data_IF_172482552198
#
_entry.id   IF_172482552198
#
_cell.length_a   1.000
_cell.length_b   1.000
_cell.length_c   1.000
_cell.angle_alpha   90.00
_cell.angle_beta   90.00
_cell.angle_gamma   90.00
#
_symmetry.space_group_name_H-M   'P 1'
#
loop_
_entity.id
_entity.type
_entity.pdbx_description
1 polymer ?
#
# COMPACT_ATOMS: atom_id res chain seq x y z
N UNK A 1 -22.56 14.75 -26.41
CA UNK A 1 -21.25 15.23 -25.48
C UNK A 1 -20.38 14.79 -25.07
N UNK A 2 -18.99 14.77 -25.80
CA UNK A 2 -17.59 13.80 -25.66
C UNK A 2 -17.53 14.54 -23.76
N UNK A 3 -17.36 14.32 -22.97
CA UNK A 3 -16.44 14.59 -22.02
C UNK A 3 -15.04 15.62 -22.17
N UNK A 4 -15.33 16.72 -21.61
CA UNK A 4 -14.74 17.28 -21.66
C UNK A 4 -12.93 17.34 -20.46
N UNK A 5 -12.36 16.94 -21.07
CA UNK A 5 -11.05 16.44 -19.90
C UNK A 5 -10.66 17.60 -19.29
N UNK A 6 -10.84 18.87 -19.59
CA UNK A 6 -10.55 20.67 -18.60
C UNK A 6 -11.50 20.15 -17.07
N UNK A 7 -12.65 20.02 -17.35
CA UNK A 7 -13.77 19.85 -16.39
C UNK A 7 -13.20 19.03 -14.74
N UNK A 8 -12.61 17.83 -15.73
CA UNK A 8 -12.51 16.76 -14.68
C UNK A 8 -10.66 17.30 -14.12
N UNK A 9 -10.04 17.97 -14.46
CA UNK A 9 -8.75 18.52 -14.20
C UNK A 9 -9.25 19.61 -13.39
N UNK A 10 -9.84 20.63 -13.58
CA UNK A 10 -10.12 21.70 -12.77
C UNK A 10 -10.76 21.02 -11.07
N UNK A 11 -11.86 19.67 -11.35
CA UNK A 11 -12.58 19.32 -10.36
C UNK A 11 -11.12 18.48 -9.54
N UNK A 12 -10.33 17.99 -9.97
CA UNK A 12 -8.82 17.39 -9.61
C UNK A 12 -8.22 18.54 -8.48
N UNK A 13 -8.12 19.63 -9.13
CA UNK A 13 -7.43 20.69 -8.66
C UNK A 13 -8.31 21.31 -7.72
N UNK A 14 -9.71 21.54 -7.69
CA UNK A 14 -10.23 21.90 -6.75
C UNK A 14 -10.92 20.52 -5.32
N UNK A 15 -10.74 18.96 -5.68
CA UNK A 15 -10.66 18.22 -4.39
C UNK A 15 -9.20 17.96 -3.93
N UNK A 16 -7.92 18.69 -4.50
CA UNK A 16 -6.92 18.92 -3.61
C UNK A 16 -7.16 19.74 -2.86
N UNK A 17 -7.34 21.21 -3.56
CA UNK A 17 -7.42 22.38 -2.64
C UNK A 17 -8.29 22.26 -1.33
N UNK A 18 -9.16 21.37 -1.31
CA UNK A 18 -10.46 21.23 -0.49
C UNK A 18 -10.09 20.58 0.22
N UNK A 19 -9.04 19.23 0.15
CA UNK A 19 -8.67 18.68 0.75
C UNK A 19 -9.18 17.25 1.26
N UNK A 20 -9.65 17.14 0.00
CA UNK A 20 -10.47 15.58 -0.65
C UNK A 20 -9.77 15.24 -1.35
N UNK A 21 -8.77 15.20 -1.82
CA UNK A 21 -7.09 14.00 -2.30
C UNK A 21 -6.15 14.70 -2.41
N UNK A 22 -5.03 13.63 -1.98
CA UNK A 22 -3.94 14.03 -1.81
C UNK A 22 -3.07 14.78 -2.91
N UNK A 23 -1.90 15.46 -2.55
CA UNK A 23 -1.45 15.59 -4.29
C UNK A 23 -0.66 14.63 -5.43
N UNK A 24 -0.57 13.03 -4.48
CA UNK A 24 -0.09 12.31 -5.20
C UNK A 24 -1.33 11.78 -5.69
N UNK A 25 -2.73 11.67 -5.34
CA UNK A 25 -3.64 11.20 -5.70
C UNK A 25 -3.99 12.31 -6.78
N UNK A 26 -3.56 13.40 -7.23
CA UNK A 26 -4.11 14.35 -8.01
C UNK A 26 -3.35 13.94 -9.29
N UNK A 27 -1.97 13.78 -9.06
CA UNK A 27 -1.14 13.40 -10.19
C UNK A 27 -1.59 12.23 -11.01
N UNK A 28 -1.75 10.82 -9.92
CA UNK A 28 -2.23 10.06 -10.55
C UNK A 28 -3.34 10.18 -11.58
N UNK A 29 -4.23 10.93 -10.84
CA UNK A 29 -5.99 11.56 -11.52
C UNK A 29 -5.44 11.80 -12.81
N UNK A 30 -4.70 13.18 -12.60
CA UNK A 30 -4.16 14.05 -13.64
C UNK A 30 -3.90 13.15 -15.04
N UNK A 31 -3.19 11.47 -14.90
CA UNK A 31 -2.49 10.99 -15.57
C UNK A 31 -3.53 10.36 -16.22
N UNK A 32 -4.50 9.30 -15.67
CA UNK A 32 -5.63 8.88 -15.89
C UNK A 32 -6.94 10.15 -16.83
N UNK A 33 -6.72 11.38 -16.47
CA UNK A 33 -7.33 11.87 -17.34
C UNK A 33 -7.35 12.47 -18.37
N UNK A 34 -5.91 12.29 -18.58
CA UNK A 34 -4.77 12.13 -20.22
C UNK A 34 -5.26 11.11 -20.97
N UNK A 35 -5.07 9.84 -19.99
CA UNK A 35 -5.40 8.55 -20.86
C UNK A 35 -6.37 8.81 -21.20
N UNK A 36 -7.70 9.38 -21.46
CA UNK A 36 -9.42 9.23 -21.04
C UNK A 36 -9.85 7.81 -20.93
N UNK A 37 -9.45 7.70 -19.57
CA UNK A 37 -10.29 5.94 -19.02
C UNK A 37 -11.40 6.40 -19.25
N UNK A 38 -12.11 5.65 -19.45
CA UNK A 38 -14.02 5.66 -19.88
C UNK A 38 -14.55 6.18 -18.62
N UNK A 39 -14.34 5.32 -17.29
CA UNK A 39 -14.98 5.41 -16.23
C UNK A 39 -14.88 6.89 -15.68
N UNK A 40 -14.10 7.97 -16.13
CA UNK A 40 -13.98 9.29 -15.56
C UNK A 40 -14.98 10.32 -16.54
N UNK A 41 -14.61 9.64 -17.48
CA UNK A 41 -15.85 10.69 -19.04
C UNK A 41 -17.46 9.85 -18.29
N UNK A 42 -17.35 8.64 -18.06
CA UNK A 42 -18.76 8.56 -17.73
C UNK A 42 -19.22 8.98 -16.25
N UNK A 43 -18.02 9.72 -15.66
CA UNK A 43 -18.37 10.15 -14.03
C UNK A 43 -18.67 11.59 -14.46
N UNK A 44 -17.77 12.03 -15.61
CA UNK A 44 -18.43 13.79 -16.10
C UNK A 44 -19.83 13.68 -16.89
N UNK A 45 -20.15 12.62 -17.53
CA UNK A 45 -21.90 13.12 -17.91
C UNK A 45 -22.43 12.63 -16.68
N UNK A 46 -22.20 12.37 -15.87
CA UNK A 46 -23.07 11.72 -14.90
C UNK A 46 -23.78 13.29 -14.01
N UNK A 47 -21.83 13.83 -13.79
CA UNK A 47 -21.98 15.15 -13.40
C UNK A 47 -22.76 16.35 -14.26
N UNK A 48 -22.78 16.04 -15.53
CA UNK A 48 -23.32 17.32 -16.17
C UNK A 48 -24.92 16.84 -16.33
N UNK A 49 -25.67 16.01 -16.22
CA UNK A 49 -26.95 15.79 -16.28
C UNK A 49 -27.50 16.05 -15.11
N UNK A 50 -26.79 16.33 -14.40
CA UNK A 50 -27.56 16.59 -12.81
C UNK A 50 -28.84 15.87 -12.43
N UNK A 51 -29.07 14.46 -12.47
CA UNK A 51 -29.96 13.51 -12.16
C UNK A 51 -29.43 12.58 -11.80
N UNK A 52 -30.11 11.84 -10.67
CA UNK A 52 -29.79 11.13 -9.54
C UNK A 52 -28.47 10.11 -9.69
N UNK A 53 -27.84 11.05 -9.10
CA UNK A 53 -26.58 10.77 -8.45
C UNK A 53 -26.47 8.81 -7.67
N UNK A 54 -25.53 7.76 -8.56
CA UNK A 54 -25.60 6.20 -7.88
C UNK A 54 -25.85 6.49 -6.59
N UNK A 55 -26.00 5.29 -6.39
CA UNK A 55 -25.63 4.33 -4.32
C UNK A 55 -24.31 4.92 -4.24
N UNK A 56 -23.28 5.30 -5.37
CA UNK A 56 -21.57 5.41 -4.76
C UNK A 56 -21.82 6.97 -5.52
N UNK A 57 -21.47 8.15 -4.29
CA UNK A 57 -20.85 9.04 -4.66
C UNK A 57 -19.72 10.09 -5.53
N UNK A 58 -20.03 10.77 -6.48
CA UNK A 58 -18.91 10.98 -7.72
C UNK A 58 -17.47 10.60 -7.08
N UNK A 59 -17.34 11.18 -5.34
CA UNK A 59 -15.71 10.90 -4.77
C UNK A 59 -15.69 9.24 -4.86
N UNK A 60 -16.27 8.42 -4.33
CA UNK A 60 -16.09 7.11 -4.10
C UNK A 60 -15.40 6.54 -5.52
N UNK A 61 -16.25 6.79 -6.63
CA UNK A 61 -15.86 6.50 -8.32
C UNK A 61 -14.26 6.99 -8.47
N UNK A 62 -14.16 8.15 -7.64
CA UNK A 62 -12.60 8.69 -8.20
C UNK A 62 -11.79 8.03 -7.14
N UNK A 63 -12.10 7.47 -5.91
CA UNK A 63 -11.21 6.87 -5.06
C UNK A 63 -10.97 5.51 -5.76
N UNK A 64 -11.98 4.73 -6.50
CA UNK A 64 -11.85 3.07 -6.90
C UNK A 64 -11.00 3.17 -8.20
N UNK A 65 -11.27 4.21 -8.99
CA UNK A 65 -9.90 4.68 -9.98
C UNK A 65 -8.56 4.64 -9.53
N UNK A 66 -8.64 5.39 -8.90
CA UNK A 66 -7.02 6.05 -8.18
C UNK A 66 -7.11 4.53 -7.59
N UNK A 67 -7.39 4.12 -6.77
CA UNK A 67 -7.11 2.03 -6.50
C UNK A 67 -6.72 1.14 -7.40
N UNK A 68 -7.39 1.41 -8.38
CA UNK A 68 -7.62 0.79 -9.27
C UNK A 68 -6.14 0.86 -10.27
N UNK A 69 -5.64 2.30 -10.41
CA UNK A 69 -4.43 2.45 -10.95
C UNK A 69 -2.85 2.32 -9.95
N UNK A 70 -3.41 2.26 -8.84
CA UNK A 70 -2.57 2.57 -8.00
C UNK A 70 -2.33 1.05 -7.79
N UNK A 71 -3.24 -0.40 -7.82
CA UNK A 71 -3.19 -1.70 -7.89
C UNK A 71 -2.12 -2.14 -9.51
N UNK A 72 -2.84 -1.30 -10.26
CA UNK A 72 -1.82 -1.64 -11.38
C UNK A 72 -0.34 -1.44 -11.26
N UNK A 73 0.30 -0.27 -10.90
CA UNK A 73 1.47 0.44 -10.93
C UNK A 73 2.41 -0.29 -9.50
N UNK A 74 1.08 -1.03 -8.42
CA UNK A 74 1.50 -2.11 -7.45
C UNK A 74 2.17 -3.17 -7.84
N UNK A 75 1.28 -3.65 -8.83
CA UNK A 75 1.21 -4.97 -9.91
C UNK A 75 2.48 -5.37 -10.09
N UNK A 76 2.74 -4.17 -11.55
CA UNK A 76 3.99 -3.88 -12.08
C UNK A 76 5.01 -3.70 -11.62
N UNK A 77 4.87 -2.84 -10.11
CA UNK A 77 6.48 -2.77 -9.41
C UNK A 77 7.17 -4.09 -8.92
N UNK A 78 5.99 -4.85 -8.41
CA UNK A 78 6.21 -6.19 -8.22
C UNK A 78 6.37 -7.47 -9.03
N UNK A 79 6.66 -7.32 -10.27
CA UNK A 79 6.52 -8.40 -11.46
C UNK A 79 7.48 -9.12 -11.37
N UNK A 80 8.81 -8.58 -11.68
CA UNK A 80 9.94 -9.24 -11.14
C UNK A 80 10.11 -10.09 -9.36
N UNK A 81 9.17 -9.61 -8.52
CA UNK A 81 9.66 -10.32 -7.31
C UNK A 81 8.25 -10.51 -6.81
N UNK A 82 7.56 -11.68 -7.17
CA UNK A 82 5.81 -12.23 -7.69
C UNK A 82 6.17 -12.80 -5.73
N UNK A 83 5.37 -13.32 -5.53
CA UNK A 83 4.72 -14.14 -4.20
C UNK A 83 5.87 -15.38 -4.51
N UNK A 84 5.89 -15.95 -5.13
CA UNK A 84 6.27 -17.77 -5.38
C UNK A 84 8.17 -17.20 -5.11
N UNK A 85 8.59 -15.92 -6.41
CA UNK A 85 9.80 -15.90 -5.79
C UNK A 85 10.60 -15.63 -4.75
N UNK A 86 9.59 -14.50 -4.01
CA UNK A 86 9.70 -13.91 -2.28
C UNK A 86 10.09 -15.58 -1.65
N UNK A 87 9.33 -16.23 -1.72
CA UNK A 87 8.97 -17.51 -0.85
C UNK A 87 10.07 -18.74 -1.20
N UNK A 88 10.45 -18.73 -2.35
CA UNK A 88 11.63 -19.52 -2.48
C UNK A 88 13.25 -19.24 -2.14
N UNK A 89 13.01 -17.77 -2.49
CA UNK A 89 14.21 -16.99 -1.67
C UNK A 89 14.81 -17.03 -0.10
N UNK A 90 13.20 -16.78 0.30
CA UNK A 90 13.00 -17.08 2.06
C UNK A 90 13.62 -18.56 2.17
N UNK A 91 13.08 -19.40 1.59
CA UNK A 91 13.35 -20.80 1.46
C UNK A 91 15.01 -21.28 1.69
N UNK A 92 15.27 -20.69 0.10
CA UNK A 92 16.71 -21.03 0.19
C UNK A 92 17.88 -20.82 0.94
N UNK A 93 17.59 -19.37 1.60
CA UNK A 93 18.54 -18.74 2.37
C UNK A 93 18.24 -19.17 4.06
N UNK A 94 16.89 -19.39 4.08
CA UNK A 94 16.64 -20.65 5.53
C UNK A 94 17.84 -22.35 5.23
N UNK A 95 17.45 -22.61 4.32
CA UNK A 95 18.26 -24.04 3.81
C UNK A 95 19.70 -23.55 3.89
N UNK A 96 20.31 -22.43 3.61
CA UNK A 96 21.74 -21.98 3.64
C UNK A 96 22.23 -21.72 4.54
N UNK A 97 21.30 -21.41 5.58
CA UNK A 97 21.76 -20.86 7.46
C UNK A 97 21.65 -21.62 8.46
N UNK A 98 20.79 -22.94 7.97
CA UNK A 98 20.09 -24.25 9.07
C UNK A 98 18.85 -23.80 9.65
N UNK A 99 18.48 -22.33 9.32
CA UNK A 99 17.74 -21.67 9.92
C UNK A 99 15.81 -22.41 9.41
N UNK A 100 15.74 -24.01 9.13
CA UNK A 100 14.40 -24.24 8.67
C UNK A 100 13.50 -24.20 10.08
N UNK A 101 14.13 -24.58 11.14
CA UNK A 101 13.04 -24.73 12.37
C UNK A 101 13.13 -23.53 12.99
N UNK A 102 13.42 -22.31 11.94
CA UNK A 102 12.77 -20.56 12.75
C UNK A 102 11.38 -20.70 12.28
N UNK A 103 10.33 -20.98 12.71
CA UNK A 103 9.26 -20.71 12.28
C UNK A 103 8.63 -18.70 12.39
N UNK A 104 9.73 -18.25 13.19
CA UNK A 104 9.67 -16.68 13.19
C UNK A 104 9.99 -16.50 11.75
N UNK A 105 10.24 -17.13 10.62
CA UNK A 105 11.10 -16.51 9.65
C UNK A 105 10.02 -17.38 8.51
N UNK A 106 9.20 -18.06 8.49
CA UNK A 106 7.94 -18.59 7.62
C UNK A 106 7.30 -17.13 6.83
N UNK A 107 7.88 -16.95 5.51
CA UNK A 107 7.46 -15.92 5.02
C UNK A 107 5.89 -15.65 4.33
N UNK A 108 5.14 -14.99 4.32
CA UNK A 108 4.09 -14.93 4.21
C UNK A 108 4.11 -13.24 3.59
N UNK A 109 2.51 -12.97 2.85
CA UNK A 109 2.67 -11.96 2.17
C UNK A 109 1.02 -11.17 2.56
N UNK A 110 1.18 -9.75 2.29
CA UNK A 110 0.01 -9.26 3.11
C UNK A 110 -0.92 -8.99 1.69
N UNK A 111 -2.55 -8.95 2.00
CA UNK A 111 -3.36 -8.95 0.35
C UNK A 111 -3.32 -7.32 0.29
N UNK A 112 -3.10 -6.60 -0.90
CA UNK A 112 -2.85 -5.29 -1.29
C UNK A 112 -4.15 -4.92 -0.66
N UNK A 113 -5.56 -5.26 -0.92
CA UNK A 113 -6.98 -4.71 -0.75
C UNK A 113 -6.94 -4.74 0.84
N UNK A 114 -7.11 -5.71 1.52
CA UNK A 114 -6.86 -5.48 2.52
C UNK A 114 -6.12 -4.88 3.79
N UNK A 115 -5.03 -5.02 3.48
CA UNK A 115 -3.63 -3.75 4.25
C UNK A 115 -4.21 -2.78 3.66
N UNK A 116 -4.41 -2.38 2.57
CA UNK A 116 -4.90 -1.32 2.14
C UNK A 116 -5.89 -0.55 2.90
N UNK A 117 -7.08 -1.69 2.67
CA UNK A 117 -7.96 -0.66 4.22
C UNK A 117 -7.94 -0.97 5.27
N UNK A 118 -6.60 -1.17 5.71
CA UNK A 118 -6.25 -1.05 7.40
C UNK A 118 -5.33 0.00 7.53
N UNK A 119 -4.62 0.73 6.35
CA UNK A 119 -3.56 1.42 6.67
C UNK A 119 -4.92 3.07 6.24
N UNK A 120 -5.40 2.99 5.70
CA UNK A 120 -6.78 3.51 5.42
C UNK A 120 -7.30 4.21 6.64
N UNK A 121 -7.96 3.23 7.45
CA UNK A 121 -8.18 3.73 8.57
C UNK A 121 -7.25 4.51 9.73
N UNK A 122 -6.02 4.19 9.25
CA UNK A 122 -5.27 5.63 10.38
C UNK A 122 -5.26 6.63 9.60
N UNK A 123 -5.32 7.92 10.16
CA UNK A 123 -4.98 9.34 10.16
C UNK A 123 -3.42 9.34 10.28
N UNK A 124 -2.76 9.07 9.19
CA UNK A 124 -1.32 9.55 9.82
C UNK A 124 -1.08 11.66 9.75
N UNK A 125 -0.30 11.97 10.68
CA UNK A 125 -0.36 13.36 10.50
C UNK A 125 0.53 13.87 9.48
N UNK A 126 1.24 14.76 9.20
CA UNK A 126 1.98 15.35 8.72
C UNK A 126 3.78 14.91 9.17
N UNK A 127 4.23 14.69 8.43
CA UNK A 127 5.24 13.84 8.66
C UNK A 127 5.56 12.62 9.10
N UNK A 128 4.69 11.87 9.48
CA UNK A 128 4.72 10.58 10.06
C UNK A 128 5.73 9.70 9.44
N UNK A 129 6.26 8.99 10.19
CA UNK A 129 6.78 7.72 9.77
C UNK A 129 6.47 6.50 9.92
N UNK A 130 6.44 5.88 9.01
CA UNK A 130 5.75 4.06 8.58
C UNK A 130 7.27 3.12 8.76
N UNK A 131 7.03 2.00 10.06
CA UNK A 131 8.34 0.67 9.77
C UNK A 131 7.14 -0.32 9.71
N UNK A 132 8.02 -1.20 8.96
CA UNK A 132 7.74 -2.70 8.80
C UNK A 132 9.02 -3.44 9.45
N UNK A 133 8.42 -4.01 10.14
CA UNK A 133 9.08 -4.74 11.32
C UNK A 133 8.63 -6.38 10.50
N UNK A 134 10.38 -6.48 9.74
CA UNK A 134 10.15 -8.27 9.22
C UNK A 134 9.43 -8.08 7.41
N UNK A 135 9.58 -6.83 7.17
CA UNK A 135 9.63 -5.97 5.80
C UNK A 135 9.30 -7.13 4.52
N UNK A 136 10.05 -8.43 4.62
CA UNK A 136 10.39 -9.30 3.40
C UNK A 136 10.66 -8.74 2.29
N UNK A 137 9.82 -8.50 0.66
CA UNK A 137 10.34 -8.10 -0.10
C UNK A 137 10.10 -6.30 -0.20
N UNK A 138 9.52 -6.03 0.96
CA UNK A 138 8.90 -4.56 1.25
C UNK A 138 7.33 -4.37 0.73
N UNK A 139 6.78 -5.57 -0.15
CA UNK A 139 5.55 -5.29 0.25
C UNK A 139 3.88 -4.47 0.64
N UNK A 140 4.59 -4.92 1.87
CA UNK A 140 3.24 -4.01 3.18
C UNK A 140 3.78 -2.60 2.94
N UNK A 141 5.31 -2.94 3.54
CA UNK A 141 5.76 -1.07 2.97
C UNK A 141 5.35 0.19 1.71
N UNK A 142 5.30 -0.65 0.41
CA UNK A 142 4.51 0.05 -0.78
C UNK A 142 3.31 0.14 -0.71
N UNK A 143 2.42 -0.76 -0.16
CA UNK A 143 1.42 -0.69 -0.16
C UNK A 143 1.05 0.48 1.05
N UNK A 144 1.19 0.06 1.96
CA UNK A 144 1.32 1.61 3.26
C UNK A 144 1.81 2.73 2.18
N UNK A 145 2.46 2.97 1.18
CA UNK A 145 2.78 3.92 0.97
C UNK A 145 1.58 4.69 -0.07
N UNK A 146 1.18 3.54 -0.71
CA UNK A 146 0.05 4.18 -1.79
C UNK A 146 -1.21 4.21 -1.51
N UNK A 147 -1.50 3.06 -0.24
CA UNK A 147 -3.05 3.17 0.42
C UNK A 147 -3.61 4.24 1.04
N UNK A 148 -2.77 5.35 1.25
CA UNK A 148 -2.91 6.74 2.03
C UNK A 148 -3.32 7.67 0.52
N UNK A 149 -3.41 7.29 -0.39
CA UNK A 149 -3.86 7.96 -1.66
C UNK A 149 -5.44 8.05 -2.05
N UNK A 150 -6.10 7.65 -1.16
CA UNK A 150 -7.82 7.52 -1.22
C UNK A 150 -8.40 7.84 0.44
N UNK A 151 -7.90 7.95 1.16
CA UNK A 151 -8.20 8.19 2.33
C UNK A 151 -8.92 9.94 2.82
N UNK A 152 -10.35 10.11 2.86
CA UNK A 152 -10.70 11.51 2.91
C UNK A 152 -9.64 12.89 3.67
N UNK A 153 -8.77 11.91 4.81
CA UNK A 153 -7.66 12.74 5.55
C UNK A 153 -6.24 12.86 5.29
N UNK A 154 -5.99 12.46 3.59
CA UNK A 154 -5.02 13.22 3.14
C UNK A 154 -3.27 13.17 2.90
N UNK A 155 -2.58 12.35 3.97
CA UNK A 155 -0.87 12.23 4.18
C UNK A 155 -0.37 11.16 3.88
N UNK A 156 0.09 11.47 2.99
CA UNK A 156 1.54 10.51 2.49
C UNK A 156 2.48 10.25 3.62
N UNK A 157 2.64 9.38 3.88
CA UNK A 157 4.23 8.54 5.22
C UNK A 157 5.24 9.63 4.36
N UNK A 158 6.08 10.35 5.29
CA UNK A 158 6.91 11.29 4.78
C UNK A 158 8.58 10.40 4.86
N UNK A 159 8.59 8.84 5.38
CA UNK A 159 9.15 8.07 5.42
C UNK A 159 8.62 6.80 5.74
N UNK A 160 9.21 5.68 5.33
CA UNK A 160 8.59 4.51 4.75
C UNK A 160 10.31 3.44 5.41
N UNK A 161 10.01 3.06 6.56
CA UNK A 161 11.55 2.35 7.08
C UNK A 161 11.25 0.58 6.72
N UNK A 162 12.13 -0.06 5.95
CA UNK A 162 11.53 -1.85 5.90
C UNK A 162 12.81 -2.26 6.79
N UNK A 163 12.59 -3.18 7.63
CA UNK A 163 13.70 -4.17 8.66
C UNK A 163 13.78 -5.47 8.17
N UNK A 164 14.53 -6.29 7.61
CA UNK A 164 14.04 -7.32 6.84
C UNK A 164 15.91 -7.75 7.46
N UNK A 165 15.74 -9.35 8.39
CA UNK A 165 16.71 -9.71 8.25
C UNK A 165 17.07 -10.99 7.60
N UNK A 166 16.34 -11.30 6.56
CA UNK A 166 17.18 -12.61 5.23
C UNK A 166 17.86 -11.28 4.23
N UNK A 167 18.92 -11.28 4.13
CA UNK A 167 19.55 -10.75 3.11
C UNK A 167 19.24 -10.67 1.40
N UNK A 168 18.50 -12.16 1.28
CA UNK A 168 18.39 -12.25 0.38
C UNK A 168 16.72 -11.53 -0.08
N UNK A 169 15.75 -11.50 0.34
CA UNK A 169 14.74 -10.50 0.56
C UNK A 169 14.90 -9.34 1.02
N UNK A 170 15.75 -8.68 1.30
CA UNK A 170 16.32 -7.28 1.42
C UNK A 170 16.79 -6.86 0.25
N UNK A 171 17.65 -7.82 -0.23
CA UNK A 171 17.89 -7.51 -1.50
C UNK A 171 16.91 -7.00 -2.41
N UNK A 172 16.25 -8.28 -2.67
CA UNK A 172 15.21 -8.38 -3.23
C UNK A 172 13.97 -6.78 -3.31
N UNK A 173 13.83 -6.59 -1.96
CA UNK A 173 13.39 -5.51 -1.55
C UNK A 173 14.08 -3.98 -2.39
N UNK A 174 15.79 -3.89 -1.97
CA UNK A 174 16.19 -3.03 -2.51
C UNK A 174 15.94 -2.50 -4.31
N UNK A 175 15.96 -3.80 -4.82
CA UNK A 175 15.78 -3.91 -6.42
C UNK A 175 14.25 -3.13 -6.49
N UNK A 176 13.26 -3.71 -5.91
CA UNK A 176 12.19 -2.67 -6.10
C UNK A 176 12.02 -1.36 -5.38
N UNK A 177 12.67 -0.87 -4.24
CA UNK A 177 12.75 0.04 -4.18
C UNK A 177 13.64 1.22 -5.12
N UNK A 178 14.55 1.03 -6.33
CA UNK A 178 15.34 1.50 -6.93
C UNK A 178 14.19 1.08 -8.50
N UNK A 179 13.65 0.26 -8.27
CA UNK A 179 12.38 0.30 -9.91
C UNK A 179 11.22 1.92 -9.78
N UNK A 180 10.60 1.47 -7.78
CA UNK A 180 9.79 2.44 -7.50
C UNK A 180 10.75 4.08 -7.92
N UNK A 181 11.59 3.99 -7.70
CA UNK A 181 12.35 5.47 -7.58
C UNK A 181 12.88 5.92 -8.45
N UNK A 182 13.15 5.21 -9.76
CA UNK A 182 12.83 5.59 -11.18
C UNK A 182 12.19 5.56 -12.07
N UNK A 183 10.94 4.63 -11.79
CA UNK A 183 9.53 4.52 -12.52
C UNK A 183 8.24 5.45 -12.16
N UNK A 184 8.64 5.25 -10.71
CA UNK A 184 7.20 5.80 -10.10
C UNK A 184 7.01 7.48 -9.36
N UNK A 185 8.08 7.17 -8.60
CA UNK A 185 8.06 8.98 -8.13
C UNK A 185 8.18 9.70 -9.00
N UNK A 186 9.06 10.00 -10.25
CA UNK A 186 8.64 10.94 -11.08
C UNK A 186 7.12 11.12 -11.62
N UNK A 187 6.29 10.10 -11.15
CA UNK A 187 5.27 10.27 -11.75
C UNK A 187 4.05 10.85 -10.09
N UNK A 188 4.42 11.02 -9.03
CA UNK A 188 4.44 11.19 -8.28
C UNK A 188 4.44 13.26 -8.27
N UNK A 189 3.71 13.40 -7.03
CA UNK A 189 4.15 14.78 -6.22
C UNK A 189 5.34 15.33 -6.03
N UNK A 190 6.61 16.22 -7.02
CA UNK A 190 7.58 16.43 -6.17
C UNK A 190 7.95 17.01 -4.90
N UNK A 191 6.68 17.64 -4.44
CA UNK A 191 6.83 17.98 -3.06
C UNK A 191 6.48 17.18 -2.00
N UNK A 192 6.01 16.26 -2.40
CA UNK A 192 5.86 15.20 -1.15
C UNK A 192 7.19 14.16 -1.01
N UNK A 193 7.38 14.12 0.02
CA UNK A 193 8.66 12.88 0.47
C UNK A 193 8.41 11.74 0.01
N UNK A 194 9.31 11.25 -0.56
CA UNK A 194 8.85 10.09 -0.81
C UNK A 194 10.29 9.00 -0.20
N UNK A 195 10.61 9.02 0.75
CA UNK A 195 11.59 8.41 1.04
C UNK A 195 11.75 7.03 1.83
N UNK A 196 12.29 6.22 1.05
CA UNK A 196 12.31 4.71 1.11
C UNK A 196 13.92 4.19 2.07
N UNK A 197 13.68 3.56 3.33
CA UNK A 197 15.15 3.31 4.06
C UNK A 197 14.69 1.76 4.03
N UNK A 198 15.50 1.05 4.07
CA UNK A 198 15.57 -0.68 4.00
C UNK A 198 17.04 -0.85 4.96
N UNK A 199 16.75 -1.66 5.82
CA UNK A 199 17.86 -2.16 5.89
C UNK A 199 18.00 -3.69 6.51
N UNK A 200 19.00 -4.01 5.82
CA UNK A 200 19.40 -5.68 6.39
C UNK A 200 19.65 -5.89 7.86
N UNK A 201 18.51 -5.66 9.03
CA UNK A 201 19.01 -6.45 10.71
C UNK A 201 18.08 -7.18 11.00
N UNK A 202 17.90 -7.87 12.04
CA UNK A 202 17.05 -8.26 13.10
C UNK A 202 16.38 -6.66 13.38
N UNK A 203 14.82 -6.38 13.84
CA UNK A 203 14.50 -5.70 13.83
C UNK A 203 14.39 -5.20 15.97
N UNK A 204 14.83 -6.38 16.15
CA UNK A 204 15.26 -6.40 17.66
C UNK A 204 16.29 -5.60 18.15
N UNK A 205 17.34 -5.17 16.70
CA UNK A 205 18.71 -4.33 17.06
C UNK A 205 18.91 -2.83 16.29
N UNK A 206 17.25 -2.54 15.52
CA UNK A 206 17.28 -1.13 15.53
C UNK A 206 16.38 -0.23 15.88
N UNK A 207 16.70 0.49 16.35
CA UNK A 207 15.81 1.67 16.80
C UNK A 207 14.55 2.09 16.17
N UNK A 208 13.70 1.48 16.54
CA UNK A 208 12.35 2.25 15.59
C UNK A 208 11.34 3.42 16.49
N UNK A 209 11.78 3.49 17.77
CA UNK A 209 10.84 4.20 18.67
C UNK A 209 10.35 5.45 18.05
N UNK A 210 11.34 6.13 17.28
CA UNK A 210 10.03 7.37 16.45
C UNK A 210 9.22 7.42 15.43
N UNK A 211 9.24 5.68 15.13
CA UNK A 211 7.85 4.99 14.34
C UNK A 211 6.13 5.59 14.35
N UNK A 212 5.65 6.57 13.70
CA UNK A 212 4.39 6.84 13.86
C UNK A 212 3.43 6.30 14.01
N UNK A 213 4.05 4.70 12.61
CA UNK A 213 2.76 3.72 12.31
C UNK A 213 3.44 3.02 12.18
N UNK A 214 3.49 1.62 13.34
CA UNK A 214 4.74 0.43 12.72
C UNK A 214 3.54 -0.58 12.98
N UNK A 215 4.08 -1.50 11.50
CA UNK A 215 3.86 -2.75 11.53
C UNK A 215 4.62 -4.35 11.38
N UNK A 216 3.88 -4.92 11.73
CA UNK A 216 4.49 -6.21 12.36
C UNK A 216 3.54 -7.59 11.64
N UNK A 217 4.52 -8.28 10.74
CA UNK A 217 3.14 -9.71 10.42
C UNK A 217 3.72 -10.90 11.75
N UNK A 218 3.09 -10.66 12.99
CA UNK A 218 3.48 -11.44 13.98
C UNK A 218 2.87 -13.15 14.16
N UNK A 219 2.31 -13.68 12.94
CA UNK A 219 1.75 -14.79 12.60
C UNK A 219 2.61 -15.71 13.41
N UNK A 220 3.78 -15.85 12.84
CA UNK A 220 4.78 -17.01 13.36
C UNK A 220 5.39 -16.49 14.37
N UNK A 221 5.97 -15.39 15.49
CA UNK A 221 6.50 -15.22 16.05
C UNK A 221 6.82 -15.89 17.46
N UNK A 222 7.43 -16.18 17.81
CA UNK A 222 7.49 -16.86 18.92
C UNK A 222 7.41 -16.34 20.28
N UNK A 223 6.93 -16.20 21.45
CA UNK A 223 6.62 -15.78 22.17
C UNK A 223 7.21 -14.99 22.98
N UNK A 224 8.59 -15.07 23.09
CA UNK A 224 10.24 -14.66 23.34
C UNK A 224 10.52 -13.26 22.60
N UNK A 225 10.05 -13.51 20.87
CA UNK A 225 10.33 -12.62 19.66
C UNK A 225 9.13 -11.64 20.21
N UNK A 226 7.89 -11.94 20.63
CA UNK A 226 6.67 -11.00 21.27
C UNK A 226 6.94 -10.19 22.06
N UNK A 227 7.69 -10.50 22.91
CA UNK A 227 7.60 -10.11 24.57
C UNK A 227 8.71 -8.76 24.03
N UNK A 228 10.00 -9.14 23.28
CA UNK A 228 10.88 -8.47 22.83
C UNK A 228 10.58 -7.46 22.37
N UNK A 229 10.04 -7.42 21.19
CA UNK A 229 8.98 -6.44 20.29
C UNK A 229 8.19 -5.66 20.99
N UNK A 230 7.45 -6.51 21.94
CA UNK A 230 6.48 -5.47 23.04
C UNK A 230 7.13 -4.36 23.63
N UNK A 231 8.86 -5.32 23.91
CA UNK A 231 8.99 -3.80 25.31
C UNK A 231 10.02 -2.74 24.91
N UNK A 232 10.40 -3.07 23.22
CA UNK A 232 10.76 -2.06 21.97
C UNK A 232 9.36 -1.23 21.86
N UNK A 233 8.29 -1.57 21.18
CA UNK A 233 7.26 -0.85 21.01
C UNK A 233 7.02 -0.16 22.24
N UNK A 234 7.29 -0.27 23.44
CA UNK A 234 6.89 0.54 24.96
C UNK A 234 7.83 1.90 24.66
N UNK A 235 8.82 1.93 24.02
CA UNK A 235 9.28 3.19 23.80
C UNK A 235 9.11 3.80 22.68
N UNK A 236 7.95 3.72 21.72
CA UNK A 236 7.05 4.88 20.88
C UNK A 236 6.74 5.58 21.80
N UNK A 237 6.41 6.77 20.46
CA UNK A 237 5.90 8.17 21.21
C UNK A 237 4.30 7.59 21.40
N UNK A 238 3.84 8.50 22.85
CA UNK A 238 2.48 8.78 22.98
C UNK A 238 1.45 8.97 21.41
N UNK A 239 0.30 8.01 21.11
CA UNK A 239 -0.17 8.03 19.76
C UNK A 239 0.41 7.60 19.02
N UNK A 240 1.38 7.04 19.00
CA UNK A 240 2.18 6.22 17.83
C UNK A 240 0.82 4.50 17.83
N UNK A 241 0.73 4.33 16.30
CA UNK A 241 -0.13 3.57 16.43
C UNK A 241 0.89 1.95 15.74
N UNK A 242 0.82 0.91 16.58
CA UNK A 242 1.37 -0.51 16.06
C UNK A 242 0.08 -1.27 15.50
N UNK A 243 0.60 -1.82 13.81
CA UNK A 243 -0.70 -3.09 13.73
C UNK A 243 0.25 -4.32 13.07
N UNK A 244 -0.50 -5.08 14.03
CA UNK A 244 -0.11 -6.42 14.33
C UNK A 244 -0.61 -7.89 13.87
N UNK A 245 -0.21 -8.90 13.12
CA UNK A 245 -1.18 -10.22 12.65
C UNK A 245 -1.03 -11.18 13.60
N UNK A 246 -2.35 -11.31 13.92
CA UNK A 246 -2.88 -12.78 14.89
C UNK A 246 -2.15 -12.68 16.03
N UNK A 247 -1.37 -12.37 16.57
CA UNK A 247 -0.81 -11.90 18.12
C UNK A 247 -0.75 -10.33 18.16
N UNK A 248 -1.41 -9.81 19.23
CA UNK A 248 -1.28 -8.68 19.57
C UNK A 248 -0.18 -8.33 20.88
N UNK A 249 0.32 -7.11 20.63
CA UNK A 249 1.38 -6.11 21.97
C UNK A 249 0.55 -6.61 22.63
N UNK A 250 1.39 -7.33 24.22
CA UNK A 250 0.71 -7.92 25.15
C UNK A 250 1.66 -7.04 26.53
N UNK A 251 1.14 -5.18 26.45
CA UNK A 251 1.96 -4.46 27.61
C UNK A 251 0.15 -3.56 27.65
N UNK A 252 0.40 -3.30 29.23
CA UNK A 252 -0.30 -1.66 29.55
C UNK A 252 -0.26 -0.75 28.79
N UNK A 253 0.58 -0.55 28.23
CA UNK A 253 1.14 0.64 27.72
C UNK A 253 0.44 0.96 26.32
N UNK A 254 -0.39 -0.19 25.83
CA UNK A 254 -1.32 0.50 24.75
C UNK A 254 -2.53 -0.21 24.51
N UNK A 255 -3.25 0.48 23.96
CA UNK A 255 -4.94 -0.02 24.25
C UNK A 255 -5.38 -0.40 22.41
N UNK A 256 -6.42 -1.26 22.33
CA UNK A 256 -6.34 -1.70 21.27
C UNK A 256 -8.02 -1.17 20.28
N UNK A 257 -7.33 -0.39 19.27
CA UNK A 257 -8.30 0.81 18.78
C UNK A 257 -9.10 -0.21 17.56
N UNK A 258 -9.23 -1.55 16.93
CA UNK A 258 -9.69 -2.09 16.24
C UNK A 258 -8.81 -4.06 16.58
N UNK A 259 -9.93 -4.79 16.24
CA UNK A 259 -9.46 -6.22 16.29
C UNK A 259 -10.50 -6.90 15.29
N UNK A 260 -9.64 -7.16 14.12
CA UNK A 260 -11.03 -7.66 12.83
C UNK A 260 -9.93 -9.01 12.17
N UNK A 261 -10.75 -9.10 11.55
CA UNK A 261 -10.49 -10.57 10.29
C UNK A 261 -10.27 -10.27 9.38
N UNK A 262 -9.22 -10.09 8.50
CA UNK A 262 -8.69 -10.08 7.59
C UNK A 262 -8.48 -11.33 6.45
N UNK A 263 -8.63 -11.44 5.19
CA UNK A 263 -7.69 -12.69 4.47
C UNK A 263 -6.50 -12.20 3.99
N UNK A 264 -5.56 -13.26 3.94
CA UNK A 264 -4.03 -12.73 3.41
C UNK A 264 -3.94 -14.05 2.52
N UNK A 265 -2.46 -13.89 2.07
CA UNK A 265 -1.62 -14.37 0.92
C UNK A 265 -1.78 -16.05 1.49
N UNK A 266 -2.18 -16.41 2.78
CA UNK A 266 -2.09 -17.67 3.83
C UNK A 266 -2.80 -18.04 4.05
N UNK A 267 -4.42 -16.54 4.12
CA UNK A 267 -5.90 -17.35 4.73
C UNK A 267 -5.89 -16.39 5.69
N UNK A 268 -6.85 -16.26 6.47
CA UNK A 268 -7.19 -15.38 7.54
C UNK A 268 -6.52 -15.01 8.81
N UNK A 269 -6.19 -13.86 8.98
CA UNK A 269 -5.31 -13.69 9.48
C UNK A 269 -6.32 -12.46 10.63
N UNK A 270 -5.63 -12.06 12.16
CA UNK A 270 -6.57 -11.28 12.46
C UNK A 270 -5.54 -10.38 13.06
N UNK A 271 -6.67 -9.22 12.25
CA UNK A 271 -5.58 -7.52 12.78
C UNK A 271 -5.88 -7.16 13.82
N UNK A 272 -4.81 -6.98 14.50
CA UNK A 272 -5.02 -5.74 15.61
C UNK A 272 -4.43 -4.45 15.40
N UNK A 273 -5.00 -3.36 15.80
CA UNK A 273 -4.63 -2.09 15.35
C UNK A 273 -4.38 -1.81 16.95
N UNK A 274 -3.66 -1.08 17.32
CA UNK A 274 -2.69 -0.65 18.85
C UNK A 274 -2.54 0.46 18.90
N UNK A 275 -3.08 1.50 19.90
CA UNK A 275 -2.60 2.83 20.01
C UNK A 275 -1.50 2.98 21.21
N UNK A 276 -0.40 3.68 21.48
CA UNK A 276 0.11 3.93 22.10
C UNK A 276 -0.25 4.91 23.37
N UNK A 277 -0.41 4.39 25.29
CA UNK A 277 -1.23 5.35 25.35
C UNK A 277 0.15 6.68 25.82
N UNK A 278 -0.69 7.56 26.63
CA UNK A 278 -0.19 8.71 26.86
C UNK A 278 1.30 8.42 28.31
N UNK A 279 2.16 9.04 28.96
CA UNK A 279 3.01 9.25 29.45
C UNK A 279 1.94 8.69 31.14
N UNK A 280 0.69 9.47 31.07
CA UNK A 280 -0.53 9.33 32.35
C UNK A 280 -0.82 7.98 32.33
N UNK A 281 -0.93 7.38 31.16
CA UNK A 281 -1.82 5.82 30.84
C UNK A 281 -3.06 6.20 30.48
N UNK A 282 -3.55 8.06 30.30
CA UNK A 282 -4.83 7.44 29.81
C UNK A 282 -4.64 7.70 28.37
N UNK A 283 -5.81 6.97 27.29
CA UNK A 283 -5.94 6.65 26.33
C UNK A 283 -5.52 8.35 25.40
N UNK A 284 -5.54 8.52 24.32
CA UNK A 284 -5.08 9.59 23.57
C UNK A 284 -6.28 9.61 23.15
N UNK A 285 -6.95 10.55 23.32
CA UNK A 285 -8.67 10.87 22.60
C UNK A 285 -7.65 11.66 21.37
N UNK A 286 -7.15 11.78 20.97
CA UNK A 286 -7.06 11.97 19.73
C UNK A 286 -6.93 11.16 18.55
N UNK A 287 -6.69 9.91 18.78
CA UNK A 287 -6.63 9.09 17.56
C UNK A 287 -7.86 7.73 17.15
N UNK A 288 -8.91 8.55 17.01
CA UNK A 288 -10.04 7.30 16.45
C UNK A 288 -9.94 7.08 14.83
N UNK A 289 -9.96 5.41 14.69
CA UNK A 289 -10.03 4.94 13.32
C UNK A 289 -10.84 5.77 12.52
N UNK A 290 -10.29 5.80 11.03
CA UNK A 290 -11.80 6.74 10.31
C UNK A 290 -12.80 4.99 9.69
N UNK A 291 -13.84 5.33 10.27
CA UNK A 291 -14.99 4.57 9.79
C UNK A 291 -14.95 4.38 8.20
N UNK A 292 -14.57 3.03 7.56
CA UNK A 292 -14.75 3.15 6.22
C UNK A 292 -15.60 1.99 5.66
N UNK A 293 -17.00 2.32 5.29
CA UNK A 293 -17.99 1.86 4.12
C UNK A 293 -17.73 0.53 3.97
N UNK A 294 -18.28 -0.40 4.28
CA UNK A 294 -18.56 -1.99 4.01
C UNK A 294 -17.13 -2.33 4.61
N UNK A 295 -16.43 -2.33 5.36
CA UNK A 295 -15.78 -3.12 6.27
C UNK A 295 -15.77 -3.63 7.20
N UNK A 296 -16.47 -4.81 6.68
CA UNK A 296 -16.83 -6.31 7.45
C UNK A 296 -15.72 -7.17 7.69
N UNK A 297 -15.92 -7.84 9.28
CA UNK A 297 -14.61 -8.58 9.41
C UNK A 297 -15.02 -10.18 8.26
N UNK A 298 -13.93 -10.21 7.72
CA UNK A 298 -13.88 -11.57 7.18
C UNK A 298 -14.39 -12.90 7.71
N UNK A 299 -16.09 -13.28 7.32
CA UNK A 299 -16.73 -14.08 8.06
C UNK A 299 -16.98 -15.47 7.09
N UNK A 300 -16.03 -15.21 6.39
CA UNK A 300 -15.87 -16.94 5.14
C UNK A 300 -15.86 -17.12 6.00
N UNK A 301 -16.00 -19.10 6.23
CA UNK A 301 -15.92 -20.69 6.55
C UNK A 301 -14.57 -20.64 6.18
N UNK A 302 -13.57 -21.82 6.83
CA UNK A 302 -12.22 -22.00 6.59
C UNK A 302 -12.21 -22.57 5.32
N UNK A 303 -13.04 -23.12 4.62
CA UNK A 303 -13.18 -24.32 4.01
C UNK A 303 -13.27 -23.42 1.95
N UNK A 304 -13.75 -22.20 1.93
CA UNK A 304 -14.00 -21.39 0.89
C UNK A 304 -13.00 -20.68 0.61
N UNK A 305 -11.67 -20.39 1.16
CA UNK A 305 -10.36 -19.77 1.10
C UNK A 305 -9.53 -19.80 0.09
N UNK A 306 -9.57 -21.24 0.21
CA UNK A 306 -8.89 -22.66 -0.93
C UNK A 306 -8.85 -22.83 -1.96
N UNK A 307 -10.49 -22.61 -2.54
CA UNK A 307 -10.89 -22.25 -3.89
C UNK A 307 -10.82 -21.15 -4.22
N UNK A 308 -11.47 -19.92 -4.24
CA UNK A 308 -11.18 -18.86 -4.61
C UNK A 308 -9.51 -18.08 -5.12
N UNK A 309 -8.66 -18.59 -4.42
CA UNK A 309 -7.25 -18.74 -4.95
C UNK A 309 -6.46 -19.72 -6.03
N UNK A 310 -7.45 -21.05 -6.08
CA UNK A 310 -6.85 -21.75 -6.96
C UNK A 310 -7.89 -21.82 -8.14
N UNK A 311 -8.87 -20.58 -8.48
CA UNK A 311 -9.55 -21.02 -9.56
C UNK A 311 -9.58 -19.44 -10.13
N UNK A 312 -8.95 -18.35 -9.57
CA UNK A 312 -8.28 -17.10 -10.28
C UNK A 312 -7.18 -17.52 -10.82
N UNK A 313 -6.32 -18.96 -10.71
CA UNK A 313 -4.96 -18.80 -11.36
C UNK A 313 -5.31 -19.12 -12.88
N UNK A 314 -6.41 -19.63 -13.24
CA UNK A 314 -6.86 -20.31 -14.19
C UNK A 314 -7.45 -19.26 -15.63
N UNK A 315 -7.96 -18.12 -15.27
CA UNK A 315 -8.52 -17.52 -16.13
C UNK A 315 -7.34 -16.62 -17.39
N UNK A 316 -6.32 -17.22 -17.64
CA UNK A 316 -5.17 -16.54 -18.63
C UNK A 316 -5.89 -17.17 -20.17
N UNK A 317 -6.82 -17.00 -20.58
CA UNK A 317 -7.37 -16.65 -21.40
C UNK A 317 -8.59 -15.72 -21.91
N UNK A 318 -8.74 -15.13 -23.13
CA UNK A 318 -9.70 -14.65 -23.77
C UNK A 318 -9.85 -13.19 -23.56
N UNK A 319 -8.60 -12.46 -24.68
CA UNK A 319 -8.97 -11.53 -24.99
C UNK A 319 -7.59 -11.32 -26.06
N UNK A 320 -7.82 -11.55 -27.59
CA UNK A 320 -6.85 -11.73 -28.39
C UNK A 320 -7.12 -10.45 -28.54
N UNK A 321 -5.63 -9.84 -29.04
CA UNK A 321 -5.77 -8.41 -29.99
C UNK A 321 -6.28 -8.53 -31.15
N UNK A 322 -7.03 -7.56 -31.91
CA UNK A 322 -7.25 -7.79 -33.19
C UNK A 322 -5.95 -7.98 -34.11
N UNK A 323 -5.75 -8.88 -34.64
CA UNK A 323 -4.14 -8.46 -36.10
C UNK A 323 -5.13 -7.95 -36.96
N UNK A 324 -4.89 -6.74 -37.54
CA UNK A 324 -4.06 -6.53 -38.75
C UNK A 324 -4.43 -4.90 -39.24
N UNK A 325 -3.19 -4.40 -39.50
CA UNK A 325 -3.30 -3.16 -40.71
C UNK A 325 -2.25 -2.15 -39.69
N UNK A 326 -0.74 -3.09 -40.43
CA UNK A 326 0.41 -2.70 -40.34
C UNK A 326 0.76 -2.26 -41.97
N UNK A 327 0.20 -1.31 -42.30
CA UNK A 327 0.77 -0.81 -43.73
C UNK A 327 2.16 0.03 -43.72
N UNK A 328 3.35 -0.44 -44.42
CA UNK A 328 4.52 0.46 -44.43
C UNK A 328 4.46 1.65 -44.21
N UNK A 329 5.25 2.60 -43.24
CA UNK A 329 5.42 3.98 -43.81
C UNK A 329 7.01 3.82 -43.24
N UNK A 330 7.65 3.78 -44.26
CA UNK A 330 9.46 4.01 -44.76
C UNK A 330 9.34 4.90 -43.47
N UNK A 331 10.56 4.60 -42.64
CA UNK A 331 11.71 5.73 -42.40
C UNK A 331 12.93 6.54 -43.14
N UNK A 332 11.82 7.64 -42.94
CA UNK A 332 12.74 9.18 -43.73
C UNK A 332 13.18 9.56 -42.67
N UNK A 333 14.34 10.73 -42.85
CA UNK A 333 15.40 11.04 -42.03
C UNK A 333 14.56 12.54 -41.09
N UNK A 334 14.36 12.17 -40.11
CA UNK A 334 14.13 13.79 -39.62
C UNK A 334 15.77 14.71 -39.41
N UNK A 335 16.32 15.81 -39.65
CA UNK A 335 17.08 16.61 -39.30
C UNK A 335 17.15 17.40 -38.27
N UNK A 336 18.26 17.68 -37.82
CA UNK A 336 18.31 18.48 -36.80
C UNK A 336 17.88 19.53 -37.09
N UNK A 337 17.44 20.27 -35.46
CA UNK A 337 17.14 21.78 -35.23
C UNK A 337 18.11 22.08 -34.62
N UNK A 338 18.80 22.47 -34.48
CA UNK A 338 19.71 23.60 -33.72
C UNK A 338 18.66 24.91 -33.52
N UNK A 339 18.94 25.67 -32.26
CA UNK A 339 19.16 26.91 -32.12
C UNK A 339 17.92 27.90 -32.82
N UNK A 340 17.28 28.43 -31.46
CA UNK A 340 16.80 30.27 -31.75
C UNK A 340 16.72 30.65 -30.30
N UNK A 341 17.62 30.93 -29.66
CA UNK A 341 17.37 31.95 -28.52
C UNK A 341 17.89 33.12 -29.19
N UNK A 342 16.76 34.24 -29.16
CA UNK A 342 16.98 35.44 -29.01
C UNK A 342 15.80 36.05 -28.53
#
# INVERSE_FOLDING_TARGET
MEADPTRLYLLSVLFTNDQVLTSNANAHLKEVILRRDERLLNLAQILDSRSNLPNATPIDVIHDVIQDEAHVLYTKLFERCSLDVAKSLSKTEREANDLEDEKSLIYGEVDFKYFARVIRKINPGKGTKFYDLGSGSSKALFIARRANMETQLLRDFDCCCGVEVLAGLHTAAHSVASEFSEKIAPMLDLNTSQRVYLQCASFLHVDWSDGDVVFANSTCFGDELMLAMTRQAERLKPGSIFISFTKRLNSSAFDILERKRYCMSWGPATVFVQVRKTHDGTSSFMTSLVDITGDSSYDGDITEACEINMAKGCVSAIISPPTSLYHDVDLVDFPRLRTLAS
#
